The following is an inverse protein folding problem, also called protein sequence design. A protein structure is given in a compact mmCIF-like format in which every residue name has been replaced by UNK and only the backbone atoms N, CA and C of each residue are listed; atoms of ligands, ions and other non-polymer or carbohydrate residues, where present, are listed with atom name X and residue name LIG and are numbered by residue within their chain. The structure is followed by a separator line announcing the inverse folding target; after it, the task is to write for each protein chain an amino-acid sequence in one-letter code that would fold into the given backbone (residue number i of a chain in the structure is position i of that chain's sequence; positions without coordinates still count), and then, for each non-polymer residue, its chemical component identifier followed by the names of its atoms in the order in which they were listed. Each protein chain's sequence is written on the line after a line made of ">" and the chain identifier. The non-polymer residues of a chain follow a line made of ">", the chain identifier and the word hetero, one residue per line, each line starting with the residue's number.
data_IF_477982121476
#
_entry.id   IF_477982121476
#
_cell.length_a   1.000
_cell.length_b   1.000
_cell.length_c   1.000
_cell.angle_alpha   90.00
_cell.angle_beta   90.00
_cell.angle_gamma   90.00
#
_symmetry.space_group_name_H-M   'P 1'
#
loop_
_entity.id
_entity.type
_entity.pdbx_description
1 polymer ?
#
# COMPACT_ATOMS: atom_id res chain seq x y z
N UNK A 1 14.05 -1.45 -14.24
CA UNK A 1 14.60 -0.35 -14.30
C UNK A 1 13.13 0.51 -13.83
N UNK A 2 13.29 1.43 -12.91
CA UNK A 2 12.32 2.69 -12.10
C UNK A 2 12.72 4.18 -12.79
N UNK A 3 12.13 5.26 -12.99
CA UNK A 3 12.43 5.94 -12.90
C UNK A 3 13.26 6.50 -14.42
N UNK A 4 12.77 5.80 -15.22
CA UNK A 4 13.27 5.28 -17.14
C UNK A 4 12.11 6.01 -17.94
N UNK A 5 12.92 6.62 -19.07
CA UNK A 5 11.51 6.91 -20.14
C UNK A 5 12.20 6.09 -21.56
N UNK A 6 11.28 5.76 -22.13
CA UNK A 6 11.40 5.00 -23.60
C UNK A 6 11.57 6.53 -24.57
N UNK A 7 12.98 6.63 -25.51
CA UNK A 7 12.93 7.33 -26.22
C UNK A 7 12.69 7.18 -27.44
N UNK A 8 13.12 5.83 -27.61
CA UNK A 8 12.47 5.27 -29.15
C UNK A 8 12.39 3.55 -29.02
N UNK A 9 11.72 3.05 -30.32
CA UNK A 9 11.24 1.90 -30.52
C UNK A 9 12.31 1.19 -31.51
N UNK A 10 13.26 0.64 -31.82
CA UNK A 10 13.72 0.20 -33.43
C UNK A 10 13.49 -1.18 -33.54
N UNK A 11 13.08 -1.50 -34.57
CA UNK A 11 13.15 -2.79 -35.50
C UNK A 11 14.30 -3.61 -35.51
N UNK A 12 15.38 -4.37 -35.14
CA UNK A 12 16.48 -5.01 -35.39
C UNK A 12 16.64 -6.13 -36.24
N UNK A 13 16.30 -6.96 -37.45
CA UNK A 13 16.40 -8.05 -37.38
C UNK A 13 14.93 -8.84 -37.07
N UNK A 14 15.03 -9.76 -36.14
CA UNK A 14 14.04 -10.71 -35.51
C UNK A 14 13.05 -9.46 -34.14
N UNK A 15 14.67 -9.29 -33.75
CA UNK A 15 14.36 -8.08 -32.27
C UNK A 15 13.73 -6.79 -32.31
N UNK A 16 13.75 -6.02 -31.26
CA UNK A 16 13.46 -4.63 -30.73
C UNK A 16 14.29 -4.47 -30.38
N UNK A 17 15.01 -3.06 -30.68
CA UNK A 17 16.07 -2.53 -29.67
C UNK A 17 14.99 -1.12 -29.39
N UNK A 18 14.92 -0.70 -27.85
CA UNK A 18 14.67 -0.19 -26.92
C UNK A 18 15.61 0.91 -26.56
N UNK A 19 15.45 1.91 -26.94
CA UNK A 19 16.37 3.32 -26.42
C UNK A 19 15.43 3.85 -25.13
N UNK A 20 16.38 3.77 -23.86
CA UNK A 20 16.13 4.16 -22.63
C UNK A 20 17.19 5.05 -21.83
N UNK A 21 16.54 6.58 -21.71
CA UNK A 21 17.24 6.88 -20.81
C UNK A 21 16.87 6.93 -19.71
N UNK A 22 17.92 6.54 -18.63
CA UNK A 22 18.22 6.41 -17.19
C UNK A 22 18.49 7.51 -16.41
N UNK A 23 19.01 7.58 -15.23
CA UNK A 23 19.70 8.48 -14.28
C UNK A 23 20.94 8.54 -14.50
N UNK A 24 21.51 6.98 -15.20
CA UNK A 24 22.97 6.72 -15.47
C UNK A 24 23.32 7.20 -17.21
N UNK A 25 22.17 7.71 -17.10
CA UNK A 25 22.50 7.92 -19.21
C UNK A 25 21.56 6.99 -19.60
N UNK A 26 21.85 7.06 -21.44
CA UNK A 26 20.95 5.72 -22.30
C UNK A 26 21.86 4.60 -22.31
N UNK A 27 20.58 3.94 -22.13
CA UNK A 27 20.16 2.60 -22.22
C UNK A 27 19.63 2.03 -23.62
N UNK A 28 20.47 0.89 -23.88
CA UNK A 28 19.54 0.27 -25.01
C UNK A 28 18.88 -1.56 -24.71
N UNK A 29 17.74 -1.59 -25.15
CA UNK A 29 17.34 -3.18 -23.96
C UNK A 29 17.09 -3.81 -26.06
N UNK A 30 17.75 -4.91 -25.91
CA UNK A 30 17.39 -6.01 -26.80
C UNK A 30 15.78 -6.99 -26.54
N UNK A 31 15.02 -6.87 -27.40
CA UNK A 31 14.02 -7.53 -26.65
C UNK A 31 13.36 -8.37 -27.92
N UNK A 32 12.61 -9.48 -28.00
CA UNK A 32 11.62 -10.01 -28.87
C UNK A 32 10.05 -8.79 -29.28
N UNK A 33 9.49 -8.36 -28.13
CA UNK A 33 8.22 -8.02 -28.13
C UNK A 33 8.63 -6.76 -26.74
N UNK A 34 7.44 -5.79 -27.40
CA UNK A 34 7.65 -4.77 -26.56
C UNK A 34 5.77 -4.46 -25.96
N UNK A 35 5.53 -4.61 -24.96
CA UNK A 35 4.30 -4.38 -24.17
C UNK A 35 3.75 -2.51 -23.93
N UNK A 36 3.24 -2.00 -24.26
CA UNK A 36 2.92 -0.36 -24.30
C UNK A 36 1.52 -0.29 -23.65
N UNK A 37 1.74 -0.59 -21.88
CA UNK A 37 1.34 -0.54 -20.91
C UNK A 37 0.90 1.07 -20.31
N UNK A 38 1.33 2.24 -20.93
CA UNK A 38 1.41 3.64 -20.59
C UNK A 38 0.51 4.39 -20.10
N UNK A 39 -0.91 3.91 -20.50
CA UNK A 39 -2.05 4.32 -19.53
C UNK A 39 -3.47 4.36 -20.66
N UNK A 40 -4.48 4.75 -20.51
CA UNK A 40 -5.79 4.89 -20.97
C UNK A 40 -6.23 6.29 -21.44
N UNK A 41 -6.95 6.70 -22.10
CA UNK A 41 -7.36 8.17 -21.95
C UNK A 41 -8.82 7.81 -22.61
N UNK A 42 -9.83 9.12 -22.67
CA UNK A 42 -11.34 8.61 -22.38
C UNK A 42 -11.63 8.41 -23.97
N UNK A 43 -12.33 7.59 -24.42
CA UNK A 43 -12.71 7.00 -25.86
C UNK A 43 -14.02 7.79 -26.35
N UNK A 44 -14.31 9.05 -26.88
CA UNK A 44 -15.36 9.26 -27.20
C UNK A 44 -16.38 8.61 -28.45
N UNK A 45 -15.15 7.76 -29.20
CA UNK A 45 -16.04 6.74 -30.50
C UNK A 45 -16.18 8.24 -31.50
N UNK A 46 -17.54 8.09 -32.29
CA UNK A 46 -17.75 8.88 -33.45
C UNK A 46 -18.84 10.03 -32.84
N UNK A 47 -18.96 10.18 -31.48
CA UNK A 47 -19.83 11.39 -30.94
C UNK A 47 -18.96 12.35 -31.12
N UNK A 48 -19.95 13.49 -31.84
CA UNK A 48 -19.41 14.74 -31.74
C UNK A 48 -20.07 15.89 -30.54
N UNK A 49 -19.08 15.09 -29.78
CA UNK A 49 -19.59 15.48 -27.89
C UNK A 49 -19.58 17.09 -28.31
N UNK A 50 -19.00 17.79 -28.72
CA UNK A 50 -18.58 19.41 -28.91
C UNK A 50 -19.85 19.80 -29.34
N UNK A 51 -19.97 19.41 -30.46
CA UNK A 51 -21.19 19.55 -31.47
C UNK A 51 -22.69 19.41 -30.71
N UNK A 52 -22.75 18.72 -30.14
CA UNK A 52 -23.86 18.78 -29.19
C UNK A 52 -23.45 19.91 -27.82
N UNK A 53 -22.67 20.47 -27.98
CA UNK A 53 -22.78 21.67 -26.42
C UNK A 53 -22.43 20.88 -25.54
N UNK A 54 -21.81 19.66 -24.87
CA UNK A 54 -21.73 18.93 -23.81
C UNK A 54 -19.91 19.56 -23.40
N UNK A 55 -19.77 19.90 -22.23
CA UNK A 55 -18.65 20.31 -21.71
C UNK A 55 -17.65 18.92 -21.24
N UNK A 56 -16.21 19.14 -21.71
CA UNK A 56 -15.29 18.66 -21.84
C UNK A 56 -14.63 19.26 -20.51
N UNK A 57 -13.77 18.20 -19.78
CA UNK A 57 -12.27 18.73 -18.81
C UNK A 57 -11.49 17.46 -19.89
N UNK A 58 -10.61 18.66 -20.39
CA UNK A 58 -9.37 18.39 -21.28
C UNK A 58 -9.63 17.83 -22.14
N UNK A 59 -9.89 16.28 -21.88
CA UNK A 59 -10.83 15.01 -23.02
C UNK A 59 -11.98 14.28 -22.51
N UNK A 60 -12.10 14.45 -21.09
CA UNK A 60 -12.98 13.51 -20.75
C UNK A 60 -14.35 14.37 -20.62
N UNK A 61 -15.25 13.31 -21.07
CA UNK A 61 -17.19 14.70 -20.95
C UNK A 61 -16.92 15.03 -19.25
N UNK A 62 -17.21 16.35 -18.95
CA UNK A 62 -17.55 16.69 -17.58
C UNK A 62 -19.01 16.41 -16.90
N UNK A 63 -18.60 15.72 -15.58
CA UNK A 63 -19.97 15.70 -15.28
C UNK A 63 -19.87 16.19 -13.44
N UNK A 64 -21.51 16.37 -13.27
CA UNK A 64 -21.39 16.72 -11.62
C UNK A 64 -21.81 15.23 -10.59
N UNK A 65 -21.93 15.70 -9.44
CA UNK A 65 -21.85 14.39 -8.64
C UNK A 65 -23.17 13.62 -9.11
N UNK A 66 -24.10 13.70 -9.74
CA UNK A 66 -24.95 13.01 -10.25
C UNK A 66 -24.76 12.52 -11.50
N UNK A 67 -23.66 12.23 -11.88
CA UNK A 67 -23.27 12.38 -13.44
C UNK A 67 -24.19 13.01 -14.16
N UNK A 68 -24.36 14.10 -14.52
CA UNK A 68 -24.85 14.80 -15.15
C UNK A 68 -23.68 15.53 -15.68
N UNK A 69 -24.30 15.57 -17.22
CA UNK A 69 -23.39 16.79 -17.91
C UNK A 69 -23.90 17.91 -17.38
N UNK A 70 -23.97 18.89 -18.52
CA UNK A 70 -24.12 20.35 -18.42
C UNK A 70 -25.15 20.55 -19.12
N UNK A 71 -25.61 19.58 -19.75
CA UNK A 71 -27.24 19.77 -20.52
C UNK A 71 -27.99 18.75 -19.21
N UNK A 72 -28.95 19.01 -18.38
CA UNK A 72 -29.32 18.01 -17.54
C UNK A 72 -29.96 16.52 -17.23
N UNK A 73 -30.53 16.78 -18.78
CA UNK A 73 -31.35 15.77 -20.03
C UNK A 73 -29.67 14.57 -20.36
N UNK A 74 -28.45 15.33 -20.06
CA UNK A 74 -27.26 13.85 -20.66
C UNK A 74 -26.62 13.77 -19.61
N UNK A 75 -26.45 12.64 -19.32
CA UNK A 75 -24.98 11.59 -18.70
C UNK A 75 -24.43 10.76 -19.27
N UNK A 76 -22.96 10.92 -18.48
CA UNK A 76 -21.83 10.58 -18.51
C UNK A 76 -21.85 9.37 -17.69
N UNK A 77 -20.68 7.88 -17.67
CA UNK A 77 -20.55 7.59 -16.73
C UNK A 77 -19.10 6.39 -17.49
N UNK A 78 -18.28 5.76 -16.51
CA UNK A 78 -17.15 5.03 -16.88
C UNK A 78 -15.98 5.86 -17.41
N UNK A 79 -15.00 5.15 -17.96
CA UNK A 79 -14.32 5.58 -18.50
C UNK A 79 -14.01 7.17 -19.32
N UNK A 80 -15.29 7.06 -19.76
CA UNK A 80 -15.68 8.30 -20.60
C UNK A 80 -15.27 9.76 -19.69
N UNK A 81 -15.86 9.89 -18.64
CA UNK A 81 -15.74 10.82 -17.53
C UNK A 81 -14.18 10.83 -17.20
N UNK A 82 -13.21 10.06 -16.90
CA UNK A 82 -11.68 10.09 -16.93
C UNK A 82 -11.34 10.36 -15.43
N UNK A 83 -12.32 10.44 -14.57
CA UNK A 83 -12.15 9.99 -13.15
C UNK A 83 -11.43 8.88 -12.33
N UNK A 84 -12.19 7.70 -12.47
CA UNK A 84 -11.75 6.72 -12.02
C UNK A 84 -11.81 5.26 -13.19
N UNK A 85 -10.90 5.09 -13.89
CA UNK A 85 -11.31 4.20 -14.92
C UNK A 85 -11.17 2.68 -14.22
N UNK A 86 -11.79 2.39 -13.56
CA UNK A 86 -11.99 0.58 -13.05
C UNK A 86 -14.07 0.86 -13.39
N UNK A 87 -13.59 -1.12 -13.49
CA UNK A 87 -15.32 -1.16 -13.96
C UNK A 87 -16.48 -1.49 -13.03
N UNK A 88 -15.99 -1.50 -11.84
CA UNK A 88 -16.82 -0.74 -10.72
C UNK A 88 -16.86 -0.21 -10.19
N UNK A 89 -16.44 1.22 -10.71
CA UNK A 89 -16.89 2.83 -10.46
C UNK A 89 -17.97 2.89 -11.99
N UNK A 90 -17.34 2.40 -13.10
CA UNK A 90 -18.45 2.84 -13.85
C UNK A 90 -19.75 2.26 -13.42
N UNK A 91 -19.63 1.00 -13.37
CA UNK A 91 -20.67 0.37 -12.76
C UNK A 91 -21.56 1.19 -11.80
N UNK A 92 -21.46 1.48 -11.01
CA UNK A 92 -21.43 2.60 -9.54
C UNK A 92 -22.45 3.90 -9.89
N UNK A 93 -21.48 4.70 -10.93
CA UNK A 93 -21.78 5.46 -11.77
C UNK A 93 -22.93 5.56 -12.73
N UNK A 94 -22.91 4.35 -13.62
CA UNK A 94 -24.25 4.02 -14.07
C UNK A 94 -25.60 3.76 -13.32
N UNK A 95 -25.61 3.24 -11.88
CA UNK A 95 -26.86 2.99 -11.32
C UNK A 95 -26.62 4.65 -10.80
N UNK A 96 -25.91 5.52 -10.27
CA UNK A 96 -25.88 6.45 -9.86
C UNK A 96 -27.14 7.52 -11.13
N UNK A 97 -26.69 7.54 -12.17
CA UNK A 97 -27.11 7.84 -13.44
C UNK A 97 -28.37 7.40 -13.59
N UNK A 98 -28.80 6.23 -13.34
CA UNK A 98 -29.79 5.60 -13.74
C UNK A 98 -31.01 6.20 -12.70
N UNK A 99 -30.64 6.31 -11.04
CA UNK A 99 -31.59 6.53 -10.14
C UNK A 99 -31.49 7.96 -10.37
N UNK A 100 -30.70 8.87 -10.29
CA UNK A 100 -31.13 10.23 -11.28
C UNK A 100 -31.96 10.46 -12.13
N UNK A 101 -32.19 9.98 -13.47
CA UNK A 101 -32.40 9.59 -14.45
C UNK A 101 -34.23 9.67 -14.03
N UNK A 102 -34.52 8.75 -12.88
CA UNK A 102 -35.88 8.33 -12.16
C UNK A 102 -36.25 9.41 -11.29
N UNK A 103 -36.03 10.50 -11.15
CA UNK A 103 -35.66 11.58 -9.89
C UNK A 103 -35.67 11.09 -8.78
N UNK A 104 -34.79 10.51 -8.49
CA UNK A 104 -33.79 10.19 -7.28
C UNK A 104 -32.96 11.55 -7.19
N UNK A 105 -32.95 11.24 -5.84
CA UNK A 105 -31.27 12.93 -5.39
C UNK A 105 -29.79 11.38 -5.17
N UNK A 106 -28.90 10.43 -6.35
CA UNK A 106 -28.26 9.95 -5.53
C UNK A 106 -26.93 10.68 -6.05
N UNK A 107 -26.22 10.76 -5.14
CA UNK A 107 -24.52 11.46 -5.10
C UNK A 107 -23.94 9.99 -5.12
N UNK A 108 -22.53 10.14 -6.55
CA UNK A 108 -21.42 9.27 -6.66
C UNK A 108 -20.47 9.66 -5.46
N UNK A 109 -20.36 8.55 -4.41
CA UNK A 109 -19.48 8.68 -3.15
C UNK A 109 -18.24 7.91 -4.05
N UNK A 110 -16.72 8.71 -4.17
CA UNK A 110 -15.79 8.00 -4.93
C UNK A 110 -14.61 8.04 -3.41
N UNK A 111 -14.88 7.84 -1.76
CA UNK A 111 -14.00 8.02 -0.78
C UNK A 111 -13.89 6.13 -0.75
N UNK A 112 -14.75 5.16 -1.06
CA UNK A 112 -15.03 3.92 -0.61
C UNK A 112 -14.23 3.42 -2.15
N UNK A 113 -13.67 3.80 -3.24
CA UNK A 113 -13.46 2.93 -4.07
C UNK A 113 -12.71 2.35 -3.59
N UNK A 114 -12.50 0.69 -4.33
CA UNK A 114 -11.63 -0.75 -4.27
C UNK A 114 -9.98 -0.21 -5.50
N UNK A 115 -9.16 -0.51 -5.55
CA UNK A 115 -8.30 -0.76 -6.16
C UNK A 115 -7.32 -2.03 -5.86
N UNK A 116 -7.66 -2.23 -7.30
CA UNK A 116 -6.41 -3.78 -7.03
C UNK A 116 -5.55 -4.12 -7.72
N UNK A 117 -4.40 -4.94 -7.61
CA UNK A 117 -3.45 -5.06 -8.81
C UNK A 117 -3.84 -6.81 -8.45
N UNK A 118 -3.85 -7.93 -9.56
CA UNK A 118 -4.69 -8.65 -9.71
C UNK A 118 -2.88 -9.97 -9.15
N UNK A 119 -1.43 -9.03 -9.32
CA UNK A 119 -0.38 -10.30 -8.93
C UNK A 119 -0.07 -11.10 -8.13
N UNK A 120 1.15 -11.73 -7.93
CA UNK A 120 1.30 -12.72 -6.72
C UNK A 120 2.67 -12.25 -6.32
N UNK A 121 2.07 -11.62 -4.87
CA UNK A 121 1.39 -11.29 -4.13
C UNK A 121 0.10 -10.26 -4.55
N UNK A 122 -1.22 -10.76 -4.24
CA UNK A 122 -2.10 -9.65 -4.42
C UNK A 122 -1.83 -7.87 -3.83
N UNK A 123 -1.94 -6.91 -4.34
CA UNK A 123 -2.08 -5.14 -3.63
C UNK A 123 -3.29 -5.01 -4.05
N UNK A 124 -4.13 -4.57 -2.62
CA UNK A 124 -5.33 -3.95 -2.73
C UNK A 124 -5.50 -3.00 -1.59
N UNK A 125 -5.80 -1.50 -2.16
CA UNK A 125 -6.30 -0.59 -1.28
C UNK A 125 -7.84 0.27 -1.58
N UNK A 126 -8.29 0.36 -0.31
CA UNK A 126 -9.20 1.99 -0.76
C UNK A 126 -8.93 2.63 0.51
N UNK A 127 -9.54 4.17 0.58
CA UNK A 127 -9.22 5.32 0.99
C UNK A 127 -7.97 5.93 0.68
N UNK A 128 -7.65 6.43 1.68
CA UNK A 128 -6.53 7.36 1.20
C UNK A 128 -5.21 6.52 1.36
N UNK A 129 -3.85 7.02 0.88
CA UNK A 129 -3.04 7.32 1.53
C UNK A 129 -2.44 7.49 2.84
N UNK A 130 -1.11 7.26 3.05
CA UNK A 130 -0.70 7.35 4.14
C UNK A 130 -0.14 9.07 3.90
N UNK A 131 0.27 9.47 3.07
CA UNK A 131 1.09 10.65 2.12
C UNK A 131 -0.45 11.95 2.34
N UNK A 132 -1.33 10.88 1.32
CA UNK A 132 -2.75 12.12 1.46
C UNK A 132 -3.52 11.96 2.94
N UNK A 133 -3.40 11.23 3.61
CA UNK A 133 -3.59 11.51 5.05
C UNK A 133 -3.43 12.15 5.94
N UNK A 134 -1.91 12.61 5.71
CA UNK A 134 -0.82 13.30 6.35
C UNK A 134 -1.13 14.70 6.03
N UNK A 135 -1.48 14.83 4.76
CA UNK A 135 -1.86 15.99 4.08
C UNK A 135 -2.75 16.66 4.77
N UNK A 136 -4.45 16.13 4.53
CA UNK A 136 -5.50 16.19 4.82
C UNK A 136 -5.97 16.33 6.43
N UNK A 137 -5.47 15.82 7.20
CA UNK A 137 -5.61 15.57 8.61
C UNK A 137 -4.67 15.98 9.48
N UNK A 138 -5.02 16.67 10.89
CA UNK A 138 -4.02 17.44 11.20
C UNK A 138 -3.44 16.19 12.41
N UNK A 139 -3.74 14.90 12.04
CA UNK A 139 -2.79 13.62 13.39
C UNK A 139 -3.91 12.52 13.03
N UNK A 140 -2.81 11.25 12.59
CA UNK A 140 -3.55 10.20 11.96
C UNK A 140 -2.56 9.17 12.81
N UNK A 141 -3.07 8.11 13.18
CA UNK A 141 -2.86 6.55 13.70
C UNK A 141 -2.01 5.25 12.65
N UNK A 142 -1.15 4.62 12.25
CA UNK A 142 -1.12 3.79 11.35
C UNK A 142 -0.31 2.51 12.14
N UNK A 143 -1.38 1.46 11.53
CA UNK A 143 -1.18 0.08 12.34
C UNK A 143 -1.05 -0.64 11.12
N UNK A 144 0.08 -1.59 11.61
CA UNK A 144 0.24 -2.74 10.40
C UNK A 144 0.89 -4.07 11.04
N UNK A 145 -0.19 -5.50 10.24
CA UNK A 145 0.22 -6.54 10.72
C UNK A 145 0.20 -7.19 9.64
N UNK A 146 1.43 -8.13 9.21
CA UNK A 146 2.48 -8.72 8.42
C UNK A 146 1.60 -10.42 8.62
N UNK A 147 1.40 -10.81 6.84
CA UNK A 147 0.43 -12.15 6.95
C UNK A 147 1.56 -13.52 7.86
N UNK A 148 2.79 -13.10 7.99
CA UNK A 148 3.79 -14.02 8.75
C UNK A 148 3.26 -14.61 9.88
N UNK A 149 2.42 -13.63 11.22
CA UNK A 149 2.23 -13.95 12.22
C UNK A 149 0.68 -14.43 12.06
N UNK A 150 -0.02 -14.42 10.56
CA UNK A 150 -0.93 -15.14 10.75
C UNK A 150 -1.32 -17.20 10.22
N UNK A 151 -1.70 -17.32 11.14
CA UNK A 151 -2.07 -19.09 11.07
C UNK A 151 -2.42 -19.61 10.16
N UNK A 152 -3.49 -18.78 9.19
CA UNK A 152 -4.02 -19.85 8.11
C UNK A 152 -3.24 -18.88 6.67
N UNK A 153 -2.61 -17.82 6.71
CA UNK A 153 -1.34 -17.86 5.78
C UNK A 153 -0.16 -18.67 5.92
N UNK A 154 -0.19 -19.03 6.75
CA UNK A 154 1.31 -20.04 7.27
C UNK A 154 0.79 -21.35 6.91
N UNK A 155 -0.40 -21.87 7.39
CA UNK A 155 -1.14 -22.98 6.72
C UNK A 155 -1.18 -22.98 5.41
N UNK A 156 -1.40 -21.77 4.40
CA UNK A 156 -1.62 -21.80 3.09
C UNK A 156 0.33 -21.77 2.28
N UNK A 157 0.79 -21.15 2.89
CA UNK A 157 2.61 -20.98 2.43
C UNK A 157 2.43 -19.71 1.92
N UNK A 158 1.70 -18.82 2.42
CA UNK A 158 1.49 -17.74 1.56
C UNK A 158 1.55 -16.59 2.80
N UNK A 159 2.89 -16.37 3.31
CA UNK A 159 2.96 -15.53 4.50
C UNK A 159 4.10 -13.90 4.15
N UNK A 160 3.62 -14.23 2.59
CA UNK A 160 4.54 -12.52 2.28
C UNK A 160 3.40 -11.23 2.32
N UNK A 161 3.73 -10.51 2.53
CA UNK A 161 3.01 -9.26 2.45
C UNK A 161 2.44 -8.94 4.51
N UNK A 162 1.82 -7.72 3.89
CA UNK A 162 1.14 -6.87 5.62
C UNK A 162 -0.05 -6.44 4.88
N UNK A 163 -1.27 -5.90 6.19
CA UNK A 163 -2.32 -5.12 6.27
C UNK A 163 -1.68 -3.98 6.84
N UNK A 164 -2.13 -2.80 6.36
CA UNK A 164 -1.84 -1.44 6.81
C UNK A 164 -2.96 -0.57 6.64
N UNK A 165 -3.36 -0.56 7.99
CA UNK A 165 -4.94 0.66 8.54
C UNK A 165 -4.32 2.17 8.58
N UNK A 166 -4.72 2.95 8.12
CA UNK A 166 -4.86 4.51 8.18
C UNK A 166 -5.99 4.73 9.15
N UNK A 167 -6.21 5.28 10.57
CA UNK A 167 -7.06 6.09 10.97
C UNK A 167 -6.31 7.61 11.49
N UNK A 168 -7.61 8.44 11.44
CA UNK A 168 -7.78 9.35 12.62
C UNK A 168 -7.11 9.10 13.57
N UNK A 169 -6.35 10.08 14.19
CA UNK A 169 -6.37 9.40 15.93
C UNK A 169 -7.15 10.20 17.03
N UNK A 170 -7.74 11.12 16.61
CA UNK A 170 -8.87 11.69 17.73
C UNK A 170 -10.15 11.14 17.22
N UNK A 171 -10.88 10.98 16.36
CA UNK A 171 -11.88 10.01 16.10
C UNK A 171 -11.90 8.51 15.61
N UNK A 172 -11.18 8.20 15.82
CA UNK A 172 -11.09 6.53 15.58
C UNK A 172 -11.60 6.53 14.19
N UNK A 173 -11.70 7.46 13.18
CA UNK A 173 -12.40 7.11 11.87
C UNK A 173 -11.62 6.50 11.04
N UNK A 174 -11.72 5.30 10.28
CA UNK A 174 -10.78 4.97 8.83
C UNK A 174 -10.63 5.50 8.33
N UNK A 175 -9.39 5.88 7.92
CA UNK A 175 -9.11 6.64 6.06
C UNK A 175 -8.69 6.32 5.10
N UNK A 176 -8.01 4.61 5.41
CA UNK A 176 -7.30 3.60 4.35
C UNK A 176 -7.03 2.31 4.83
N UNK A 177 -7.01 1.59 3.85
CA UNK A 177 -6.79 0.41 4.12
C UNK A 177 -5.65 0.08 3.27
N UNK A 178 -4.95 -1.12 3.30
CA UNK A 178 -3.96 -1.27 2.32
C UNK A 178 -3.47 -2.57 2.63
N UNK A 179 -3.45 -3.76 1.32
CA UNK A 179 -3.04 -5.00 1.68
C UNK A 179 -2.12 -5.13 0.85
N UNK A 180 -1.47 -5.59 0.98
CA UNK A 180 -0.25 -6.91 0.10
C UNK A 180 -0.58 -8.33 0.45
N UNK A 181 -0.53 -9.30 0.18
CA UNK A 181 -0.59 -10.80 0.63
C UNK A 181 -1.81 -11.43 -0.73
N UNK A 182 -2.04 -12.63 0.54
CA UNK A 182 -2.85 -13.70 -0.20
C UNK A 182 -4.25 -12.97 -0.25
N UNK A 183 -5.04 -13.23 -1.43
CA UNK A 183 -6.66 -12.57 -1.52
C UNK A 183 -6.52 -11.51 -1.07
N UNK A 184 -5.58 -10.22 -1.47
CA UNK A 184 -5.75 -8.86 -0.89
C UNK A 184 -7.08 -8.14 -1.60
N UNK A 185 -7.12 -9.01 -2.77
CA UNK A 185 -8.42 -8.37 -3.56
C UNK A 185 -10.09 -8.54 -3.08
N UNK A 186 -10.05 -9.57 -2.64
CA UNK A 186 -10.89 -10.05 -1.77
C UNK A 186 -11.09 -9.54 -0.20
N UNK A 187 -10.43 -9.60 0.09
CA UNK A 187 -10.08 -8.75 1.63
C UNK A 187 -10.60 -7.46 2.18
N UNK A 188 -9.88 -6.72 0.98
CA UNK A 188 -10.25 -5.32 0.98
C UNK A 188 -12.20 -4.64 0.94
N UNK A 189 -12.36 -5.72 0.84
CA UNK A 189 -14.15 -5.58 0.62
C UNK A 189 -14.58 -4.98 1.87
N UNK A 190 -14.11 -5.69 2.74
CA UNK A 190 -14.08 -5.15 4.25
C UNK A 190 -13.92 -3.78 4.17
N UNK A 191 -12.73 -3.03 4.10
CA UNK A 191 -12.08 -1.96 3.82
C UNK A 191 -13.43 -1.15 3.50
N UNK A 192 -14.03 -1.31 2.32
CA UNK A 192 -14.35 -0.38 1.48
C UNK A 192 -15.86 -0.49 2.33
N UNK A 193 -16.45 -1.03 3.23
CA UNK A 193 -17.41 -1.61 3.74
C UNK A 193 -17.82 -0.53 4.50
N UNK A 194 -16.44 -0.57 5.51
CA UNK A 194 -16.07 0.63 6.23
C UNK A 194 -15.74 1.73 6.33
N UNK A 195 -15.04 2.15 5.05
CA UNK A 195 -15.22 3.14 5.23
C UNK A 195 -16.61 3.91 4.24
N UNK A 196 -17.33 2.89 3.73
CA UNK A 196 -18.41 3.84 3.12
C UNK A 196 -19.52 3.77 4.16
N UNK A 197 -19.34 2.84 5.56
CA UNK A 197 -19.98 3.24 6.63
C UNK A 197 -19.55 4.73 7.77
N UNK A 198 -18.16 4.86 7.21
CA UNK A 198 -17.44 5.46 8.12
C UNK A 198 -16.84 5.20 9.68
N UNK A 199 -16.68 4.06 9.25
CA UNK A 199 -16.32 2.94 10.84
C UNK A 199 -15.10 3.57 11.23
N UNK A 200 -15.44 3.80 12.87
CA UNK A 200 -14.60 3.67 13.53
C UNK A 200 -12.91 2.10 13.82
N UNK A 201 -12.17 2.70 14.12
CA UNK A 201 -11.39 1.26 14.58
C UNK A 201 -11.99 0.56 15.43
N UNK A 202 -12.59 1.21 16.42
CA UNK A 202 -13.08 0.45 17.60
C UNK A 202 -14.73 -0.47 17.12
N UNK A 203 -15.36 0.03 16.46
CA UNK A 203 -16.36 -1.04 15.70
C UNK A 203 -15.92 -1.82 14.53
N UNK A 204 -14.20 -1.76 14.15
CA UNK A 204 -14.22 -3.32 13.96
C UNK A 204 -13.83 -4.12 14.72
N UNK A 205 -12.84 -3.64 15.46
CA UNK A 205 -12.52 -4.46 16.35
C UNK A 205 -13.40 -4.94 17.26
N UNK A 206 -14.43 -4.71 17.50
CA UNK A 206 -15.34 -5.23 18.42
C UNK A 206 -16.32 -6.55 17.38
N UNK A 207 -15.45 -6.86 16.03
CA UNK A 207 -16.51 -7.59 15.14
C UNK A 207 -15.67 -8.98 15.76
N UNK A 208 -16.72 -10.10 15.32
CA UNK A 208 -15.64 -11.29 15.24
C UNK A 208 -15.47 -11.62 14.20
N UNK A 209 -14.36 -11.96 14.10
CA UNK A 209 -13.70 -12.09 12.88
C UNK A 209 -13.36 -13.90 13.19
N UNK A 210 -13.73 -14.23 11.89
CA UNK A 210 -13.45 -16.27 11.89
C UNK A 210 -12.21 -16.50 11.71
N UNK A 211 -11.86 -17.52 12.57
CA UNK A 211 -10.33 -17.92 12.86
C UNK A 211 -10.74 -19.36 12.51
N UNK A 212 -9.74 -19.99 11.44
CA UNK A 212 -8.48 -19.37 11.33
C UNK A 212 -8.83 -18.65 9.74
N UNK A 213 -9.08 -17.15 9.79
CA UNK A 213 -8.77 -16.69 8.11
C UNK A 213 -7.80 -15.88 8.23
N UNK A 214 -7.64 -15.66 6.47
CA UNK A 214 -7.14 -14.17 6.37
C UNK A 214 -7.57 -12.34 6.82
N UNK A 215 -8.94 -12.88 7.12
CA UNK A 215 -9.79 -11.59 7.27
C UNK A 215 -9.09 -10.78 8.77
N UNK A 216 -8.64 -12.09 9.65
CA UNK A 216 -8.11 -12.03 11.27
C UNK A 216 -6.67 -11.30 11.13
N UNK A 217 -6.05 -11.12 9.82
CA UNK A 217 -4.81 -9.87 9.54
C UNK A 217 -5.57 -7.87 9.72
N UNK A 218 -7.06 -8.14 9.30
CA UNK A 218 -7.56 -6.64 9.19
C UNK A 218 -7.53 -6.82 10.81
N UNK A 219 -8.44 -7.51 11.24
CA UNK A 219 -8.90 -7.28 13.00
C UNK A 219 -7.10 -6.46 13.70
N UNK A 220 -6.51 -7.92 13.91
CA UNK A 220 -4.99 -7.49 14.05
C UNK A 220 -4.30 -5.87 13.84
N UNK A 221 -4.57 -6.01 12.66
CA UNK A 221 -4.01 -4.08 12.04
C UNK A 221 -4.66 -3.41 12.40
N UNK A 222 -6.02 -3.53 12.75
CA UNK A 222 -6.77 -2.54 13.61
C UNK A 222 -6.78 -2.30 14.93
N UNK A 223 -6.59 -3.46 15.80
CA UNK A 223 -6.48 -3.30 16.79
C UNK A 223 -5.22 -2.83 17.29
N UNK A 224 -4.31 -2.20 16.80
CA UNK A 224 -2.55 -1.71 16.44
C UNK A 224 -3.49 -0.27 16.70
N UNK A 225 -4.77 0.47 16.28
CA UNK A 225 -5.32 1.48 16.23
C UNK A 225 -5.37 2.18 17.33
N UNK A 226 -6.06 1.07 18.35
CA UNK A 226 -6.61 1.44 19.52
C UNK A 226 -5.87 1.03 20.46
N UNK A 227 -4.80 -0.12 20.58
CA UNK A 227 -4.10 -0.28 21.59
C UNK A 227 -2.54 -1.33 20.62
N UNK A 228 -2.66 -2.81 20.85
CA UNK A 228 -1.47 -3.29 20.25
C UNK A 228 -2.42 -4.63 19.66
N UNK A 229 -2.03 -4.64 18.40
CA UNK A 229 -2.57 -6.14 18.30
C UNK A 229 -1.83 -7.80 19.04
N UNK A 230 -2.85 -8.46 19.31
CA UNK A 230 -2.40 -9.71 20.17
C UNK A 230 -1.62 -10.70 19.63
N UNK A 231 -2.06 -11.09 18.40
CA UNK A 231 -1.25 -12.09 17.62
C UNK A 231 0.30 -11.50 17.33
N UNK A 232 0.97 -10.35 17.43
CA UNK A 232 2.38 -9.39 17.03
C UNK A 232 2.81 -9.07 18.43
N UNK A 233 3.48 -8.87 19.20
CA UNK A 233 4.34 -8.80 20.00
C UNK A 233 5.01 -7.16 19.42
N UNK A 234 4.34 -6.28 20.10
CA UNK A 234 4.84 -4.67 19.66
C UNK A 234 6.50 -4.69 20.14
N UNK A 235 7.14 -4.84 18.87
CA UNK A 235 8.64 -4.21 19.15
C UNK A 235 8.69 -2.62 19.52
N UNK A 236 8.47 -2.22 20.72
CA UNK A 236 8.81 -1.09 21.23
C UNK A 236 10.23 -0.67 20.57
N UNK A 237 10.47 0.18 19.76
CA UNK A 237 11.98 0.32 19.58
C UNK A 237 12.56 0.72 20.85
N UNK A 238 13.65 -0.13 21.38
CA UNK A 238 14.53 0.79 22.63
C UNK A 238 16.17 0.81 22.08
N UNK A 239 16.30 2.23 21.94
CA UNK A 239 17.14 2.87 21.65
C UNK A 239 18.93 1.69 21.60
N UNK A 240 18.73 0.73 22.74
CA UNK A 240 19.57 -0.17 23.21
C UNK A 240 20.02 -1.09 22.39
N UNK A 241 19.56 -1.46 21.33
CA UNK A 241 19.95 -2.51 20.70
C UNK A 241 19.76 -2.16 19.03
N UNK A 242 21.22 -2.26 17.98
CA UNK A 242 21.07 -1.69 16.98
C UNK A 242 21.77 -2.82 15.76
N UNK A 243 21.07 -3.04 14.64
CA UNK A 243 21.39 -4.41 13.72
C UNK A 243 22.52 -3.25 13.33
N UNK A 244 23.92 -4.51 13.20
CA UNK A 244 25.11 -3.75 12.77
C UNK A 244 24.77 -3.61 10.72
N UNK A 245 24.35 -4.51 10.62
CA UNK A 245 23.63 -4.51 9.21
C UNK A 245 23.02 -3.54 8.47
N UNK A 246 21.60 -3.24 9.01
CA UNK A 246 21.18 -1.98 8.67
C UNK A 246 21.04 -0.97 9.58
N UNK A 247 21.48 -0.75 10.52
CA UNK A 247 21.28 0.22 11.50
C UNK A 247 20.22 0.37 12.16
N UNK A 248 19.30 -0.45 12.41
CA UNK A 248 17.62 -0.28 12.69
C UNK A 248 18.12 -0.74 14.53
N UNK A 249 17.39 0.07 15.19
CA UNK A 249 17.31 -0.47 16.46
C UNK A 249 16.03 -0.77 16.82
N UNK A 250 16.00 -2.03 18.02
CA UNK A 250 15.02 -3.07 18.51
C UNK A 250 15.02 -3.37 19.90
N UNK A 251 14.29 -4.27 20.47
CA UNK A 251 14.22 -4.85 21.83
C UNK A 251 14.34 -6.58 21.71
N UNK A 252 14.70 -7.16 22.68
CA UNK A 252 14.46 -8.05 23.14
C UNK A 252 12.78 -8.82 23.50
N UNK A 253 11.75 -8.60 23.48
CA UNK A 253 11.14 -10.01 24.21
C UNK A 253 11.98 -10.99 23.72
N UNK A 254 11.71 -11.90 25.29
CA UNK A 254 12.42 -13.53 24.84
C UNK A 254 12.44 -14.08 23.80
N UNK A 255 13.53 -14.17 23.26
CA UNK A 255 14.04 -15.23 22.12
C UNK A 255 13.53 -14.65 20.54
N UNK A 256 13.75 -13.53 19.83
CA UNK A 256 14.42 -13.58 18.59
C UNK A 256 15.69 -13.35 17.88
N UNK A 257 16.42 -14.01 18.15
CA UNK A 257 17.91 -13.51 17.63
C UNK A 257 17.90 -13.27 15.92
N UNK A 258 17.10 -12.53 15.62
CA UNK A 258 17.49 -12.65 14.13
C UNK A 258 16.52 -11.45 14.01
N UNK A 259 17.04 -10.42 12.91
CA UNK A 259 17.30 -9.00 12.60
C UNK A 259 16.03 -9.39 11.02
N UNK A 260 14.59 -9.36 11.22
CA UNK A 260 13.56 -9.52 10.41
C UNK A 260 13.71 -9.07 8.58
N UNK A 261 14.48 -7.83 8.92
CA UNK A 261 14.72 -7.35 7.49
C UNK A 261 16.27 -7.89 6.61
N UNK A 262 16.93 -8.10 7.99
CA UNK A 262 18.06 -9.03 7.39
C UNK A 262 18.69 -10.24 7.92
N UNK A 263 18.17 -10.71 8.48
CA UNK A 263 18.13 -12.21 9.25
C UNK A 263 19.83 -11.95 10.03
N UNK A 264 20.88 -10.90 10.39
CA UNK A 264 21.88 -11.38 11.32
C UNK A 264 21.40 -11.05 12.46
N UNK A 265 22.18 -12.08 13.21
CA UNK A 265 22.12 -11.68 14.90
C UNK A 265 22.61 -10.15 15.41
N UNK A 266 21.19 -9.58 16.09
CA UNK A 266 21.37 -8.37 17.06
C UNK A 266 22.77 -8.43 18.14
N UNK A 267 23.36 -7.51 18.23
CA UNK A 267 24.50 -7.78 19.29
C UNK A 267 24.14 -6.56 20.80
N UNK A 268 23.78 -7.04 21.79
CA UNK A 268 23.67 -5.98 23.14
C UNK A 268 25.01 -5.16 23.57
N UNK A 269 24.35 -3.86 23.31
CA UNK A 269 25.17 -2.75 23.59
C UNK A 269 25.15 -2.90 24.93
N UNK A 270 26.60 -2.95 25.69
CA UNK A 270 27.15 -2.45 27.51
C UNK A 270 26.80 -0.43 26.94
N UNK A 271 25.72 0.03 28.00
CA UNK A 271 25.99 1.29 28.68
C UNK A 271 27.47 1.81 28.49
N UNK A 272 27.42 2.99 27.80
CA UNK A 272 29.15 3.63 28.11
C UNK A 272 30.04 3.13 26.97
N UNK A 273 29.45 2.31 25.64
CA UNK A 273 30.12 2.52 24.38
C UNK A 273 30.53 2.78 23.51
N UNK A 274 30.74 3.42 22.73
CA UNK A 274 31.04 4.21 21.57
C UNK A 274 30.67 3.83 20.44
N UNK A 275 29.99 3.83 19.76
CA UNK A 275 29.01 3.30 18.89
C UNK A 275 30.07 3.17 17.42
N UNK A 276 30.71 4.80 17.08
CA UNK A 276 31.50 4.74 16.03
C UNK A 276 32.84 3.13 15.98
N UNK A 277 33.27 3.49 17.12
CA UNK A 277 34.50 2.65 17.52
C UNK A 277 34.24 1.03 16.85
N UNK A 278 33.15 0.56 17.87
CA UNK A 278 32.89 -0.67 17.15
C UNK A 278 32.65 -1.06 15.99
N UNK A 279 31.71 -0.50 15.26
CA UNK A 279 31.80 -0.45 13.91
C UNK A 279 32.53 -0.53 12.97
N UNK A 280 33.64 0.49 13.36
CA UNK A 280 35.10 0.36 12.81
C UNK A 280 36.06 -0.92 12.70
N UNK A 281 35.92 -1.07 14.13
CA UNK A 281 37.04 -2.79 14.58
C UNK A 281 36.31 -3.68 13.49
N UNK A 282 34.35 -3.82 13.47
CA UNK A 282 34.26 -4.70 12.43
C UNK A 282 34.82 -4.68 11.48
N UNK A 283 34.51 -3.59 10.45
CA UNK A 283 35.10 -3.95 9.06
C UNK A 283 36.32 -3.44 8.98
N UNK A 284 37.35 -3.43 9.89
CA UNK A 284 38.46 -4.02 9.66
C UNK A 284 38.83 -5.98 9.80
N UNK A 285 37.63 -6.31 10.01
CA UNK A 285 38.25 -7.99 10.03
C UNK A 285 38.24 -8.42 11.23
N UNK A 286 38.33 -8.39 12.31
CA UNK A 286 39.42 -8.13 13.44
C UNK A 286 38.44 -8.76 14.41
N UNK A 287 37.08 -9.89 14.16
CA UNK A 287 36.31 -10.18 14.91
C UNK A 287 36.56 -11.17 15.76
N UNK A 288 37.59 -11.60 15.97
CA UNK A 288 38.17 -12.40 17.20
C UNK A 288 38.50 -11.87 18.47
N UNK A 289 38.71 -10.49 18.58
CA UNK A 289 38.63 -9.70 19.36
C UNK A 289 38.09 -9.25 20.17
N UNK A 290 36.90 -8.86 20.00
CA UNK A 290 35.75 -8.48 20.89
C UNK A 290 35.03 -9.27 21.80
N UNK A 291 34.80 -10.55 21.63
CA UNK A 291 34.68 -12.01 22.75
C UNK A 291 35.78 -11.96 23.89
N UNK A 292 37.12 -11.84 23.54
CA UNK A 292 37.83 -11.87 24.26
C UNK A 292 38.10 -11.09 25.97
N UNK A 293 37.88 -9.54 25.31
CA UNK A 293 37.65 -8.67 26.60
C UNK A 293 36.38 -8.89 27.49
N UNK A 294 35.19 -9.58 27.54
CA UNK A 294 33.93 -9.64 28.29
C UNK A 294 34.24 -10.87 29.16
N UNK A 295 35.39 -11.88 29.02
CA UNK A 295 35.64 -12.89 29.92
C UNK A 295 36.86 -12.48 31.38
N UNK A 296 37.52 -11.16 31.33
CA UNK A 296 38.47 -11.19 32.44
C UNK A 296 38.05 -9.54 32.85
N UNK A 297 36.58 -9.76 33.32
CA UNK A 297 36.50 -8.78 34.25
C UNK A 297 35.74 -9.43 35.35
N UNK A 298 35.79 -10.61 35.50
CA UNK A 298 34.72 -11.35 36.74
C UNK A 298 35.64 -11.52 37.71
N UNK A 299 36.84 -11.54 37.49
CA UNK A 299 37.75 -11.93 38.75
C UNK A 299 39.19 -11.01 38.73
N UNK A 300 38.16 -9.96 39.68
CA UNK A 300 38.38 -8.90 41.11
C UNK A 300 37.54 -7.78 41.55
#
# INVERSE_FOLDING_TARGET
>A
LTDCKVKGIKKNNQNLEVLVSTTDGEKKLETEKVLLAAGRVPELGNINVQGLGIELDRKAIKVDEKMRTNIPSIYAVGDVVGKIMLAHVASREGIVAAENITGKEVLMDYRAVPNCVFSMPEVASVGLTEEESRKENSNIKVSKFPFIANGKALGMGETEGMVKIIANSDTLKLLGVHILGAHASDLIAEGALALSMEATAKEIVNAIHAHPTLAETIAEAVEGITGKPIHREGIEMDPKYKCLNCGRIWRSGEIMVVCPVCRCKPIKIKDGVDIREVVEKLKSGDSKKITRRVKNKSDK
#
